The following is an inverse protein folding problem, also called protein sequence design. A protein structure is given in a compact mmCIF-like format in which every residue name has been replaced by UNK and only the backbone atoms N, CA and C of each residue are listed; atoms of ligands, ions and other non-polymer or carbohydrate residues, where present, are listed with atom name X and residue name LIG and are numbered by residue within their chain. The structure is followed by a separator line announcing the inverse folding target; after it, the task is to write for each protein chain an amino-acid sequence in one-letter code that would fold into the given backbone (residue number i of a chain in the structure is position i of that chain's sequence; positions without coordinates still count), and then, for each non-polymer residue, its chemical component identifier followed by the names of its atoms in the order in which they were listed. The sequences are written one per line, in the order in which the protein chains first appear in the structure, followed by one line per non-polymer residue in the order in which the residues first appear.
data_IF_052817996144
#
_entry.id   IF_052817996144
#
_cell.length_a   1.000
_cell.length_b   1.000
_cell.length_c   1.000
_cell.angle_alpha   90.00
_cell.angle_beta   90.00
_cell.angle_gamma   90.00
#
_symmetry.space_group_name_H-M   'P 1'
#
loop_
_entity.id
_entity.type
_entity.pdbx_description
1 polymer ?
#
# COMPACT_ATOMS: atom_id res chain seq x y z
N UNK A 1 -38.04 55.84 -27.95
CA UNK A 1 -38.85 55.44 -26.94
C UNK A 1 -38.24 53.87 -27.01
N UNK A 2 -37.42 54.03 -26.19
CA UNK A 2 -36.17 53.20 -25.82
C UNK A 2 -36.27 51.98 -24.63
N UNK A 3 -37.14 50.80 -24.63
CA UNK A 3 -37.98 50.30 -23.45
C UNK A 3 -36.02 49.72 -22.71
N UNK A 4 -35.72 49.67 -21.94
CA UNK A 4 -34.92 49.11 -20.44
C UNK A 4 -35.52 48.13 -19.95
N UNK A 5 -34.53 47.00 -20.06
CA UNK A 5 -34.65 45.75 -19.68
C UNK A 5 -34.60 45.95 -17.95
N UNK A 6 -35.45 45.14 -17.16
CA UNK A 6 -34.52 45.23 -15.88
C UNK A 6 -34.07 44.11 -15.17
N UNK A 7 -33.26 43.34 -16.20
CA UNK A 7 -33.06 41.81 -15.23
C UNK A 7 -31.38 41.93 -15.62
N UNK A 8 -30.31 42.69 -15.01
CA UNK A 8 -29.02 42.24 -14.73
C UNK A 8 -28.52 42.16 -13.53
N UNK A 9 -28.88 40.93 -12.68
CA UNK A 9 -28.25 40.55 -11.19
C UNK A 9 -26.85 40.35 -12.02
N UNK A 10 -25.74 40.79 -11.01
CA UNK A 10 -24.37 39.72 -11.05
C UNK A 10 -23.95 38.62 -10.56
N UNK A 11 -24.03 37.42 -10.87
CA UNK A 11 -24.23 36.19 -10.28
C UNK A 11 -22.76 36.74 -9.65
N UNK A 12 -23.33 35.62 -8.16
CA UNK A 12 -22.21 35.62 -6.96
C UNK A 12 -20.94 34.66 -7.34
N UNK A 13 -19.98 34.86 -7.62
CA UNK A 13 -18.90 34.03 -7.86
C UNK A 13 -19.06 32.70 -6.60
N UNK A 14 -18.67 31.68 -7.62
CA UNK A 14 -18.93 30.14 -6.01
C UNK A 14 -17.46 30.47 -5.12
N UNK A 15 -17.80 29.78 -4.13
CA UNK A 15 -16.82 29.64 -3.21
C UNK A 15 -15.91 28.92 -3.70
N UNK A 16 -14.54 29.62 -3.14
CA UNK A 16 -13.01 29.15 -3.47
C UNK A 16 -12.36 28.07 -2.81
N UNK A 17 -12.31 26.77 -2.98
CA UNK A 17 -12.04 25.88 -2.55
C UNK A 17 -10.40 25.90 -1.90
N UNK A 18 -10.64 25.15 -0.83
CA UNK A 18 -9.12 25.81 0.22
C UNK A 18 -8.18 24.70 -0.66
N UNK A 19 -7.07 25.53 -1.08
CA UNK A 19 -5.85 25.14 -1.52
C UNK A 19 -4.88 24.18 -0.65
N UNK A 20 -4.54 23.26 -1.15
CA UNK A 20 -3.58 22.11 -0.64
C UNK A 20 -2.68 23.02 0.01
N UNK A 21 -2.10 23.85 -0.27
CA UNK A 21 -1.52 24.56 0.43
C UNK A 21 -1.25 25.65 2.07
N UNK A 22 -2.93 25.46 2.03
CA UNK A 22 -3.42 25.86 3.59
C UNK A 22 -3.45 24.52 4.65
N UNK A 23 -4.12 23.56 4.11
CA UNK A 23 -3.98 22.18 4.95
C UNK A 23 -2.63 21.74 5.27
N UNK A 24 -1.65 22.32 4.30
CA UNK A 24 -0.53 21.48 5.27
C UNK A 24 0.40 22.49 6.03
N UNK A 25 -0.23 23.98 6.29
CA UNK A 25 -0.17 24.77 7.38
C UNK A 25 -0.57 24.50 8.54
N UNK A 26 -1.64 24.45 8.18
CA UNK A 26 -2.67 23.40 9.68
C UNK A 26 -1.81 22.15 10.03
N UNK A 27 -1.28 21.47 9.51
CA UNK A 27 -0.99 19.89 10.24
C UNK A 27 0.07 19.94 10.79
N UNK A 28 1.47 21.25 9.80
CA UNK A 28 2.70 21.30 11.09
C UNK A 28 2.44 22.12 12.04
N UNK A 29 1.29 23.04 12.08
CA UNK A 29 0.72 23.60 13.40
C UNK A 29 0.26 22.81 14.93
N UNK A 30 -0.22 22.05 13.98
CA UNK A 30 -0.59 20.95 15.08
C UNK A 30 -0.01 19.91 15.62
N UNK A 31 1.02 19.55 14.91
CA UNK A 31 2.62 18.52 15.20
C UNK A 31 3.03 19.10 16.19
N UNK A 32 3.27 20.64 16.00
CA UNK A 32 4.66 21.58 16.99
C UNK A 32 3.97 21.28 18.32
N UNK A 33 2.75 21.49 18.39
CA UNK A 33 1.48 21.92 19.70
C UNK A 33 1.54 20.31 20.23
N UNK A 34 1.47 19.40 19.71
CA UNK A 34 1.53 17.88 20.09
C UNK A 34 2.88 17.84 20.92
N UNK A 35 3.66 18.21 20.22
CA UNK A 35 5.71 17.81 20.75
C UNK A 35 5.85 18.39 21.86
N UNK A 36 5.38 19.99 22.19
CA UNK A 36 5.47 20.76 23.43
C UNK A 36 4.75 19.97 24.06
N UNK A 37 3.76 19.28 24.28
CA UNK A 37 2.52 18.70 25.55
C UNK A 37 3.47 18.00 26.20
N UNK A 38 4.35 17.08 25.13
CA UNK A 38 5.03 15.35 25.77
C UNK A 38 6.09 15.80 26.61
N UNK A 39 6.79 17.27 26.34
CA UNK A 39 7.91 17.09 27.07
C UNK A 39 7.57 17.53 28.27
N UNK A 40 6.14 17.64 29.00
CA UNK A 40 6.66 18.66 30.18
C UNK A 40 5.60 17.18 31.11
N UNK A 41 5.48 16.14 30.44
CA UNK A 41 5.14 14.68 31.83
C UNK A 41 6.13 13.73 32.09
N UNK A 42 7.35 14.32 31.58
CA UNK A 42 8.36 13.53 31.59
C UNK A 42 9.35 13.53 33.28
N UNK A 43 9.06 14.02 34.43
CA UNK A 43 9.66 14.39 35.21
C UNK A 43 9.61 14.14 36.71
N UNK A 44 9.59 12.73 37.36
CA UNK A 44 9.42 12.12 38.89
C UNK A 44 8.96 11.06 38.60
N UNK A 45 10.27 10.19 39.09
CA UNK A 45 10.16 8.71 39.80
C UNK A 45 11.77 8.47 39.99
N UNK A 46 11.98 8.33 41.30
CA UNK A 46 13.61 8.44 41.67
C UNK A 46 13.36 6.85 42.10
N UNK A 47 15.07 6.56 42.58
CA UNK A 47 15.32 5.23 42.93
C UNK A 47 15.02 4.94 44.07
N UNK A 48 14.87 3.22 43.93
CA UNK A 48 15.11 2.38 44.98
C UNK A 48 15.77 1.25 44.92
N UNK A 49 16.68 0.91 45.00
CA UNK A 49 17.83 -0.01 45.70
C UNK A 49 16.91 -1.12 46.49
N UNK A 50 17.42 -2.37 46.90
CA UNK A 50 17.21 -2.79 47.67
C UNK A 50 17.75 -4.34 47.45
N UNK A 51 18.39 -4.90 48.58
CA UNK A 51 20.09 -5.97 48.48
C UNK A 51 19.05 -7.36 48.28
N UNK A 52 20.22 -8.34 47.62
CA UNK A 52 19.79 -9.64 47.87
C UNK A 52 21.26 -10.19 48.92
N UNK A 53 21.02 -11.07 49.71
CA UNK A 53 22.32 -11.67 50.47
C UNK A 53 21.82 -12.74 49.97
N UNK A 54 23.70 -13.78 49.89
CA UNK A 54 23.70 -14.74 49.16
C UNK A 54 23.57 -16.18 50.64
N UNK A 55 23.56 -17.46 50.36
CA UNK A 55 23.79 -18.48 50.35
C UNK A 55 23.73 -19.86 49.58
N UNK A 56 24.37 -20.84 49.31
CA UNK A 56 25.62 -21.26 49.91
C UNK A 56 25.35 -23.03 49.88
N UNK A 57 26.14 -23.68 49.39
CA UNK A 57 26.60 -24.95 49.60
C UNK A 57 25.79 -26.09 49.09
N UNK A 58 26.43 -26.60 47.93
CA UNK A 58 27.05 -28.13 48.09
C UNK A 58 26.41 -29.27 48.04
N UNK A 59 27.07 -30.25 46.61
CA UNK A 59 27.13 -31.32 46.57
C UNK A 59 27.27 -32.39 45.23
N UNK A 60 28.30 -32.58 44.81
CA UNK A 60 28.79 -33.65 43.89
C UNK A 60 27.96 -34.76 43.57
N UNK A 61 27.80 -35.30 42.02
CA UNK A 61 28.09 -36.25 41.77
C UNK A 61 27.84 -36.63 40.40
N UNK A 62 29.12 -36.88 39.99
CA UNK A 62 29.26 -37.39 38.84
C UNK A 62 28.23 -38.81 38.62
N UNK A 63 27.59 -38.71 36.92
CA UNK A 63 27.04 -39.49 36.32
C UNK A 63 26.66 -39.42 35.07
N UNK A 64 27.08 -40.59 34.32
CA UNK A 64 27.17 -40.60 33.01
C UNK A 64 26.26 -40.22 32.14
N UNK A 65 26.59 -39.31 30.99
CA UNK A 65 26.35 -39.25 29.82
C UNK A 65 25.84 -40.15 28.82
N UNK A 66 24.40 -40.25 28.83
CA UNK A 66 23.93 -40.84 27.50
C UNK A 66 24.03 -40.07 26.53
N UNK A 67 24.68 -40.54 25.34
CA UNK A 67 24.73 -40.32 23.59
C UNK A 67 23.15 -40.05 23.16
N UNK A 68 22.90 -38.94 23.38
CA UNK A 68 21.35 -38.66 22.49
C UNK A 68 21.52 -38.20 20.91
N UNK A 69 21.14 -39.65 20.49
CA UNK A 69 21.10 -40.12 18.94
C UNK A 69 20.33 -38.69 18.61
N UNK A 70 21.02 -38.38 17.47
CA UNK A 70 20.65 -37.32 15.92
C UNK A 70 19.11 -37.28 15.65
N UNK A 71 18.33 -36.06 16.76
CA UNK A 71 17.42 -36.63 16.09
C UNK A 71 16.96 -36.31 15.08
N UNK A 72 16.29 -37.38 13.72
CA UNK A 72 16.10 -37.25 12.50
C UNK A 72 15.22 -35.82 12.97
N UNK A 73 15.64 -34.50 11.52
CA UNK A 73 14.23 -33.89 11.35
C UNK A 73 13.61 -34.11 10.95
N UNK A 74 12.44 -33.64 11.46
CA UNK A 74 11.15 -33.66 10.66
C UNK A 74 11.27 -33.34 9.23
N UNK A 75 11.09 -34.25 8.69
CA UNK A 75 10.74 -33.89 6.91
C UNK A 75 8.99 -33.12 7.10
N UNK A 76 9.39 -31.72 6.75
CA UNK A 76 7.73 -31.13 6.43
C UNK A 76 8.00 -31.29 5.56
N UNK A 77 6.35 -31.62 4.76
CA UNK A 77 5.70 -31.92 3.52
C UNK A 77 5.97 -30.72 2.69
N UNK A 78 6.95 -30.78 1.96
CA UNK A 78 6.84 -29.96 0.90
C UNK A 78 5.81 -29.33 0.47
N UNK A 79 5.31 -28.27 0.41
CA UNK A 79 3.83 -27.49 0.32
C UNK A 79 3.82 -27.92 -1.10
N UNK A 80 2.13 -28.46 -1.87
CA UNK A 80 2.73 -28.26 -2.94
C UNK A 80 2.81 -27.45 -3.88
N UNK A 81 3.32 -27.50 -5.17
CA UNK A 81 3.67 -26.11 -5.62
C UNK A 81 2.61 -25.49 -6.26
N UNK A 82 2.28 -24.17 -5.95
CA UNK A 82 1.88 -22.97 -5.81
C UNK A 82 1.33 -22.81 -6.92
N UNK A 83 2.23 -22.90 -8.36
CA UNK A 83 2.11 -22.69 -9.69
C UNK A 83 3.16 -21.38 -9.69
N UNK A 84 3.21 -21.15 -8.41
CA UNK A 84 4.59 -19.58 -8.94
C UNK A 84 5.41 -19.72 -7.69
N UNK A 85 6.43 -19.08 -7.75
CA UNK A 85 7.66 -19.28 -6.92
C UNK A 85 7.29 -18.01 -5.66
N UNK A 86 7.81 -18.46 -4.22
CA UNK A 86 7.22 -18.45 -3.36
C UNK A 86 8.44 -17.32 -2.39
N UNK A 87 9.70 -17.64 -3.45
CA UNK A 87 11.17 -16.82 -2.88
C UNK A 87 11.65 -16.44 -4.06
N UNK A 88 12.55 -15.36 -4.10
CA UNK A 88 13.38 -15.37 -5.54
C UNK A 88 14.63 -14.66 -5.24
N UNK A 89 15.37 -14.59 -6.50
CA UNK A 89 16.76 -13.78 -6.42
C UNK A 89 16.80 -12.81 -5.50
N UNK A 90 15.67 -11.53 -5.42
CA UNK A 90 15.73 -9.78 -4.97
C UNK A 90 16.55 -9.36 -6.08
N UNK A 91 16.52 -10.02 -7.34
CA UNK A 91 16.97 -9.01 -8.65
C UNK A 91 15.70 -8.58 -9.46
N UNK A 92 15.64 -7.68 -10.05
CA UNK A 92 14.88 -7.49 -10.99
C UNK A 92 14.57 -6.90 -12.72
N UNK A 93 13.95 -7.29 -13.60
CA UNK A 93 14.11 -7.18 -14.67
C UNK A 93 12.99 -5.83 -14.87
N UNK A 94 13.76 -4.77 -15.68
CA UNK A 94 12.78 -3.91 -15.90
C UNK A 94 12.30 -3.41 -16.75
N UNK A 95 10.92 -3.04 -17.15
CA UNK A 95 9.77 -3.18 -17.93
C UNK A 95 10.41 -1.84 -19.26
N UNK A 96 10.38 -2.48 -20.66
CA UNK A 96 11.25 -1.14 -21.17
C UNK A 96 10.17 -0.36 -21.77
N UNK A 97 10.68 0.42 -22.78
CA UNK A 97 9.38 1.65 -23.04
C UNK A 97 8.91 2.60 -22.61
N UNK A 98 8.35 3.46 -23.05
CA UNK A 98 8.00 4.77 -22.06
C UNK A 98 6.46 4.95 -23.03
N UNK A 99 5.23 4.85 -21.79
CA UNK A 99 3.91 4.90 -22.21
C UNK A 99 3.32 6.62 -22.47
N UNK A 100 2.63 6.65 -23.38
CA UNK A 100 2.02 8.18 -23.53
C UNK A 100 1.75 8.86 -22.21
N UNK A 101 1.58 9.94 -22.01
CA UNK A 101 1.46 10.64 -20.75
C UNK A 101 -0.57 10.37 -20.93
N UNK A 102 -0.91 10.23 -19.54
CA UNK A 102 -2.49 9.42 -19.19
C UNK A 102 -2.59 11.16 -18.13
N UNK A 103 -3.99 11.03 -18.14
CA UNK A 103 -4.67 12.48 -17.99
C UNK A 103 -4.49 14.04 -18.78
N UNK A 104 -5.29 15.27 -18.08
CA UNK A 104 -5.29 15.91 -18.57
C UNK A 104 -4.37 16.94 -18.23
N UNK A 105 -4.83 17.19 -16.63
CA UNK A 105 -3.99 18.59 -16.36
C UNK A 105 -3.44 17.92 -14.51
N UNK A 106 -2.58 19.39 -13.99
CA UNK A 106 -1.71 18.31 -12.80
C UNK A 106 -0.21 17.74 -12.94
N UNK A 107 0.38 17.67 -11.88
CA UNK A 107 1.46 17.15 -11.88
C UNK A 107 1.65 15.95 -12.41
N UNK A 108 2.72 15.90 -13.56
CA UNK A 108 3.05 14.22 -14.03
C UNK A 108 3.73 13.77 -13.23
N UNK A 109 3.72 12.21 -12.81
CA UNK A 109 3.70 11.87 -11.78
C UNK A 109 4.30 10.43 -12.84
N UNK A 110 5.70 10.13 -12.96
CA UNK A 110 6.71 9.17 -13.87
C UNK A 110 6.60 7.65 -12.60
N UNK A 111 6.26 7.06 -13.35
CA UNK A 111 6.31 5.42 -12.66
C UNK A 111 7.42 4.57 -13.30
N UNK A 112 8.15 3.51 -12.71
CA UNK A 112 8.93 2.94 -13.39
C UNK A 112 8.30 1.37 -12.80
N UNK A 113 8.23 0.52 -13.97
CA UNK A 113 7.78 -0.83 -13.71
C UNK A 113 8.74 -1.84 -13.42
N UNK A 114 9.23 -2.65 -12.34
CA UNK A 114 9.73 -3.91 -12.48
C UNK A 114 9.41 -5.98 -11.87
N UNK A 115 9.50 -6.42 -12.49
CA UNK A 115 9.33 -7.84 -11.98
C UNK A 115 10.48 -8.65 -11.40
N UNK A 116 10.61 -9.30 -10.32
CA UNK A 116 11.47 -9.89 -10.00
C UNK A 116 11.78 -11.15 -10.64
N UNK A 117 13.38 -11.57 -11.27
CA UNK A 117 13.47 -12.74 -11.79
C UNK A 117 13.36 -13.98 -11.28
N UNK A 118 13.05 -14.58 -12.31
CA UNK A 118 12.91 -16.48 -12.06
C UNK A 118 11.45 -16.34 -11.45
N UNK A 119 10.30 -15.14 -11.72
CA UNK A 119 8.99 -15.65 -11.39
C UNK A 119 8.17 -16.09 -12.64
N UNK A 120 8.71 -16.46 -13.69
CA UNK A 120 7.51 -16.86 -14.58
C UNK A 120 7.23 -15.51 -15.19
N UNK A 121 7.07 -14.32 -14.85
CA UNK A 121 6.09 -13.19 -15.30
C UNK A 121 6.74 -12.00 -15.83
N UNK A 122 6.82 -11.76 -17.42
CA UNK A 122 7.01 -10.93 -17.70
C UNK A 122 6.84 -9.35 -17.44
N UNK A 123 8.36 -8.51 -17.49
CA UNK A 123 8.42 -7.62 -16.97
C UNK A 123 7.42 -6.78 -18.23
N UNK A 124 7.19 -6.92 -19.34
CA UNK A 124 6.35 -5.74 -20.24
C UNK A 124 4.98 -6.01 -20.24
N UNK A 125 4.48 -7.58 -20.04
CA UNK A 125 3.24 -7.75 -20.09
C UNK A 125 2.67 -7.23 -18.72
N UNK A 126 3.46 -7.59 -17.54
CA UNK A 126 2.99 -6.99 -16.32
C UNK A 126 2.66 -5.33 -16.37
N UNK A 127 3.83 -4.62 -17.25
CA UNK A 127 3.73 -3.32 -17.40
C UNK A 127 2.67 -2.73 -18.19
N UNK A 128 2.44 -3.72 -19.28
CA UNK A 128 0.92 -3.21 -19.81
C UNK A 128 -0.26 -3.15 -19.04
N UNK A 129 -0.14 -4.31 -17.98
CA UNK A 129 -1.50 -4.28 -17.44
C UNK A 129 -1.50 -2.87 -16.53
N UNK A 130 -0.18 -2.49 -15.62
CA UNK A 130 -0.31 -1.06 -14.88
C UNK A 130 -0.70 0.16 -15.51
N UNK A 131 -0.22 0.32 -17.11
CA UNK A 131 0.07 1.27 -18.17
C UNK A 131 -2.14 1.10 -18.42
N UNK A 132 -2.28 0.09 -18.29
CA UNK A 132 -3.41 0.01 -18.90
C UNK A 132 -4.70 0.64 -17.35
N UNK A 133 -4.40 -0.01 -16.04
CA UNK A 133 -4.80 0.74 -15.06
C UNK A 133 -5.06 2.38 -15.02
N UNK A 134 -3.58 2.28 -14.46
CA UNK A 134 -3.20 3.70 -14.08
C UNK A 134 -3.89 4.78 -15.56
N UNK A 135 -4.25 4.03 -16.76
CA UNK A 135 -4.59 5.33 -17.76
C UNK A 135 -6.05 5.00 -17.70
N UNK A 136 -7.05 4.55 -17.29
CA UNK A 136 -8.50 4.21 -17.28
C UNK A 136 -8.58 5.07 -17.01
N UNK A 137 -9.91 5.78 -17.58
CA UNK A 137 -10.91 6.86 -17.01
C UNK A 137 -11.30 6.43 -15.94
N UNK A 138 -11.62 5.53 -14.86
CA UNK A 138 -12.26 5.33 -13.72
C UNK A 138 -10.80 5.25 -12.89
N UNK A 139 -9.57 5.61 -12.92
CA UNK A 139 -8.38 5.56 -12.03
C UNK A 139 -8.13 6.92 -11.88
N UNK A 140 -6.92 7.32 -10.89
CA UNK A 140 -7.05 8.48 -10.57
C UNK A 140 -6.46 9.12 -11.09
N UNK A 141 -6.36 9.60 -12.48
CA UNK A 141 -6.49 10.49 -12.97
C UNK A 141 -7.68 10.90 -13.44
N UNK A 142 -8.84 10.60 -13.37
CA UNK A 142 -10.39 10.59 -13.26
C UNK A 142 -10.39 12.15 -12.47
N UNK A 143 -9.54 12.32 -11.47
CA UNK A 143 -9.33 13.60 -10.78
C UNK A 143 -9.42 14.51 -11.52
N UNK A 144 -8.95 14.83 -12.55
CA UNK A 144 -8.47 15.21 -13.53
C UNK A 144 -7.58 16.48 -13.07
N UNK A 145 -6.81 16.50 -12.03
CA UNK A 145 -5.76 16.95 -11.18
C UNK A 145 -4.15 16.11 -11.36
N UNK A 146 -4.08 15.25 -11.99
CA UNK A 146 -3.43 14.27 -11.81
C UNK A 146 -2.74 13.54 -13.64
N UNK A 147 -1.72 13.47 -13.83
CA UNK A 147 -1.20 13.07 -15.16
C UNK A 147 -0.24 11.61 -14.70
N UNK A 148 0.04 10.92 -15.28
CA UNK A 148 0.57 9.70 -14.86
C UNK A 148 1.32 9.20 -16.35
N UNK A 149 2.73 8.53 -16.16
CA UNK A 149 3.72 8.10 -17.62
C UNK A 149 4.52 7.39 -16.50
N UNK A 150 4.57 5.35 -17.68
CA UNK A 150 5.97 4.80 -17.47
C UNK A 150 6.80 5.64 -18.50
N UNK A 151 8.05 5.02 -17.32
CA UNK A 151 9.28 5.74 -18.05
C UNK A 151 10.00 4.12 -17.53
N UNK A 152 11.28 4.03 -18.75
CA UNK A 152 11.90 2.86 -17.64
C UNK A 152 13.43 3.41 -17.11
N UNK A 153 13.31 5.23 -17.12
CA UNK A 153 14.67 4.94 -16.57
C UNK A 153 14.51 5.72 -14.76
N UNK A 154 15.43 4.82 -14.11
CA UNK A 154 15.35 4.97 -12.46
C UNK A 154 15.30 6.40 -12.51
N UNK A 155 15.97 7.39 -13.08
CA UNK A 155 16.39 8.80 -12.50
C UNK A 155 15.56 9.88 -12.70
N UNK A 156 14.28 9.29 -13.50
CA UNK A 156 13.04 10.10 -14.22
C UNK A 156 11.78 9.58 -13.54
N UNK A 157 12.15 8.42 -12.58
CA UNK A 157 10.12 7.65 -12.09
C UNK A 157 9.97 8.81 -11.03
N UNK A 158 9.70 8.98 -10.31
CA UNK A 158 8.45 9.38 -9.14
C UNK A 158 8.50 8.32 -8.26
N UNK A 159 7.72 7.07 -8.58
CA UNK A 159 7.89 6.04 -7.76
C UNK A 159 8.19 4.58 -8.78
N UNK A 160 8.43 3.48 -8.36
CA UNK A 160 8.26 2.18 -8.94
C UNK A 160 7.72 0.91 -8.42
N UNK A 161 6.75 0.19 -9.45
CA UNK A 161 5.65 -0.55 -9.51
C UNK A 161 6.55 -1.60 -9.02
N UNK A 162 6.71 -2.65 -7.65
CA UNK A 162 7.20 -3.45 -7.92
C UNK A 162 6.24 -4.86 -8.25
N UNK A 163 6.99 -6.10 -8.73
CA UNK A 163 6.22 -7.87 -8.96
C UNK A 163 6.85 -8.32 -7.86
N UNK A 164 6.97 -8.66 -6.99
CA UNK A 164 7.84 -9.50 -6.30
C UNK A 164 7.35 -10.53 -5.40
N UNK A 165 8.02 -11.92 -5.74
CA UNK A 165 7.80 -12.87 -4.74
C UNK A 165 7.25 -13.09 -3.39
N UNK A 166 6.09 -13.55 -2.06
CA UNK A 166 6.06 -13.51 -0.82
C UNK A 166 7.10 -12.95 0.34
N UNK A 167 8.31 -13.82 -0.24
CA UNK A 167 9.04 -13.62 1.12
C UNK A 167 10.18 -12.17 0.46
N UNK A 168 10.14 -11.33 -0.73
CA UNK A 168 10.81 -10.60 -1.10
C UNK A 168 10.17 -8.98 -0.98
N UNK A 169 8.61 -9.82 -0.89
CA UNK A 169 7.83 -8.20 -0.75
C UNK A 169 7.89 -8.05 0.30
N UNK A 170 8.12 -9.04 1.49
CA UNK A 170 8.09 -9.08 2.93
C UNK A 170 8.99 -7.99 3.38
N UNK A 171 10.19 -8.94 2.55
CA UNK A 171 12.16 -8.05 3.24
C UNK A 171 11.73 -6.48 3.02
N UNK A 172 11.05 -6.25 1.48
CA UNK A 172 10.75 -4.76 0.73
C UNK A 172 10.25 -4.07 1.78
N UNK A 173 9.37 -4.29 1.98
CA UNK A 173 8.15 -4.04 3.15
C UNK A 173 8.45 -3.93 4.28
N UNK A 174 9.30 -4.86 5.07
CA UNK A 174 10.10 -4.49 5.92
C UNK A 174 10.84 -3.52 6.47
N UNK A 175 11.69 -3.37 5.13
CA UNK A 175 12.20 -1.19 4.91
C UNK A 175 11.56 -0.20 5.76
N UNK A 176 10.62 -0.68 5.46
CA UNK A 176 9.42 0.87 6.15
C UNK A 176 8.86 0.19 7.59
N UNK A 177 9.33 -0.63 7.96
CA UNK A 177 8.48 -1.04 9.42
C UNK A 177 7.16 -1.52 9.31
N UNK A 178 7.02 -2.29 8.12
CA UNK A 178 5.33 -2.78 8.06
C UNK A 178 5.57 -4.60 7.87
N UNK A 179 4.97 -5.49 8.28
CA UNK A 179 4.41 -6.29 8.40
C UNK A 179 3.63 -7.00 7.46
N UNK A 180 3.54 -7.99 6.65
CA UNK A 180 2.92 -8.25 5.71
C UNK A 180 2.72 -9.54 5.70
N UNK A 181 3.14 -10.57 6.86
CA UNK A 181 3.13 -11.92 6.46
C UNK A 181 3.55 -12.56 5.37
N UNK A 182 3.96 -12.08 4.44
CA UNK A 182 4.40 -12.17 3.36
C UNK A 182 2.60 -12.99 2.07
N UNK A 183 1.93 -12.21 2.88
CA UNK A 183 0.51 -12.20 2.49
C UNK A 183 -0.50 -11.04 1.66
N UNK A 184 0.27 -9.88 2.61
CA UNK A 184 -0.07 -8.58 1.26
C UNK A 184 0.96 -8.02 0.75
N UNK A 185 0.63 -7.23 -0.01
CA UNK A 185 1.08 -5.95 -1.22
C UNK A 185 1.59 -4.93 0.18
N UNK A 186 2.49 -4.28 -0.45
CA UNK A 186 2.89 -2.32 -0.13
C UNK A 186 2.69 -1.40 -0.17
N UNK A 187 2.84 -0.23 0.15
CA UNK A 187 3.49 0.87 -0.46
C UNK A 187 4.62 1.51 0.78
N UNK A 188 5.53 1.49 0.28
CA UNK A 188 6.64 2.61 0.96
C UNK A 188 6.90 4.06 -0.03
N UNK A 189 7.77 4.72 0.57
CA UNK A 189 7.88 6.17 -0.37
C UNK A 189 8.65 5.68 -1.77
N UNK A 190 8.40 6.57 -2.58
CA UNK A 190 8.42 6.04 -3.96
C UNK A 190 8.55 4.58 -4.41
N UNK A 191 8.08 3.36 -3.49
CA UNK A 191 7.66 1.95 -3.48
C UNK A 191 6.81 1.52 -3.67
N UNK A 192 5.76 1.18 -4.90
CA UNK A 192 4.41 0.16 -4.98
C UNK A 192 4.90 -0.96 -4.92
N UNK A 193 4.72 -2.14 -3.70
CA UNK A 193 5.43 -3.60 -4.09
C UNK A 193 4.21 -4.26 -3.99
N UNK A 194 3.99 -5.01 -4.88
CA UNK A 194 2.32 -6.13 -5.10
C UNK A 194 3.68 -7.84 -4.83
N UNK A 195 2.53 -8.14 -3.91
CA UNK A 195 3.13 -9.80 -3.81
C UNK A 195 2.31 -10.83 -5.06
N UNK A 196 3.39 -11.10 -5.47
CA UNK A 196 2.96 -11.92 -6.57
C UNK A 196 1.94 -13.17 -6.47
N UNK A 197 2.04 -13.70 -5.00
CA UNK A 197 0.67 -14.72 -4.40
C UNK A 197 -0.56 -13.76 -5.00
N UNK A 198 -0.63 -12.93 -4.59
CA UNK A 198 -1.93 -12.11 -4.53
C UNK A 198 -2.05 -11.68 -6.30
N UNK A 199 -0.86 -11.65 -6.99
CA UNK A 199 -1.04 -11.12 -8.27
C UNK A 199 -1.81 -12.89 -9.01
N UNK A 200 -1.13 -13.53 -8.59
CA UNK A 200 -1.33 -14.72 -9.21
C UNK A 200 -2.66 -15.81 -8.72
N UNK A 201 -3.02 -15.35 -7.58
CA UNK A 201 -4.22 -16.18 -6.84
C UNK A 201 -5.22 -14.79 -6.39
N UNK A 202 -5.37 -14.18 -6.26
CA UNK A 202 -6.59 -13.03 -5.57
C UNK A 202 -6.42 -13.33 -4.31
N UNK A 203 -7.44 -13.30 -3.16
CA UNK A 203 -7.52 -14.06 -2.22
C UNK A 203 -8.93 -14.91 -1.96
N UNK A 204 -8.69 -16.33 -1.24
CA UNK A 204 -10.33 -16.98 -1.35
C UNK A 204 -11.24 -16.20 -1.05
N UNK A 205 -12.24 -16.60 -2.15
CA UNK A 205 -13.66 -15.45 -1.35
C UNK A 205 -13.81 -14.41 -2.15
N UNK A 206 -12.90 -13.95 -2.38
CA UNK A 206 -12.65 -12.32 -3.12
C UNK A 206 -13.92 -11.72 -4.10
N UNK A 207 -14.85 -12.70 -4.53
CA UNK A 207 -16.33 -12.77 -5.11
C UNK A 207 -16.05 -12.39 -6.73
N UNK A 208 -15.04 -12.05 -7.19
CA UNK A 208 -14.84 -11.24 -8.74
C UNK A 208 -13.69 -11.93 -9.51
N UNK A 209 -13.82 -11.75 -10.12
CA UNK A 209 -12.56 -12.76 -11.78
C UNK A 209 -11.34 -12.05 -10.93
N UNK A 210 -10.26 -12.83 -11.20
CA UNK A 210 -8.70 -12.00 -10.40
C UNK A 210 -8.09 -10.96 -11.61
N UNK A 211 -9.06 -10.43 -12.72
CA UNK A 211 -8.47 -9.29 -13.29
C UNK A 211 -8.95 -7.50 -12.44
N UNK A 212 -9.92 -8.05 -11.35
CA UNK A 212 -10.23 -7.11 -10.70
C UNK A 212 -9.62 -7.08 -9.59
N UNK A 213 -9.28 -8.30 -9.16
CA UNK A 213 -8.19 -8.19 -8.08
C UNK A 213 -7.34 -7.75 -8.43
N UNK A 214 -6.70 -7.80 -9.85
CA UNK A 214 -5.32 -6.71 -9.94
C UNK A 214 -5.52 -5.91 -10.24
N UNK A 215 -6.68 -5.41 -10.39
CA UNK A 215 -6.47 -3.85 -11.07
C UNK A 215 -7.22 -3.29 -9.28
N UNK A 216 -7.74 -3.78 -8.66
CA UNK A 216 -8.40 -3.23 -7.42
C UNK A 216 -6.54 -3.19 -6.72
N UNK A 217 -5.26 -4.06 -6.33
CA UNK A 217 -4.37 -3.76 -5.35
C UNK A 217 -3.28 -3.17 -6.53
N UNK A 218 -3.19 -2.76 -7.73
CA UNK A 218 -2.53 -1.52 -8.58
C UNK A 218 -2.66 -0.34 -7.67
N UNK A 219 -4.61 0.01 -8.01
CA UNK A 219 -5.03 1.50 -7.92
C UNK A 219 -5.07 1.53 -5.99
N UNK A 220 -5.00 0.45 -5.23
CA UNK A 220 -4.73 0.18 -4.09
C UNK A 220 -3.49 1.13 -3.66
N UNK A 221 -2.33 0.35 -3.80
CA UNK A 221 -1.19 0.38 -3.58
C UNK A 221 -0.79 1.67 -4.09
N UNK A 222 -0.73 2.23 -5.78
CA UNK A 222 -0.76 3.42 -5.87
C UNK A 222 -1.76 4.41 -5.54
N UNK A 223 -2.93 4.43 -4.62
CA UNK A 223 -3.70 4.98 -4.20
C UNK A 223 -2.76 5.29 -2.59
N UNK A 224 -1.95 4.76 -1.97
CA UNK A 224 -1.43 5.15 -0.43
C UNK A 224 -0.36 5.75 -1.58
N UNK A 225 0.73 5.68 -2.67
CA UNK A 225 1.62 6.67 -3.37
C UNK A 225 1.11 8.09 -3.80
N UNK A 226 0.31 8.20 -3.74
CA UNK A 226 -0.59 9.43 -3.96
C UNK A 226 -1.14 10.25 -2.91
N UNK A 227 -0.91 9.47 -1.55
CA UNK A 227 -1.58 10.22 -0.23
C UNK A 227 -2.64 9.56 0.19
N UNK A 228 -3.57 8.77 -0.30
CA UNK A 228 -4.91 8.25 0.14
C UNK A 228 -4.26 7.03 1.69
N UNK A 229 -5.46 7.27 2.30
CA UNK A 229 -5.27 6.74 3.92
C UNK A 229 -6.53 5.38 3.44
N UNK A 230 -6.14 4.22 4.48
CA UNK A 230 -7.40 3.08 4.14
C UNK A 230 -8.93 3.95 4.53
N UNK A 231 -9.67 2.89 4.26
CA UNK A 231 -11.03 3.62 3.84
C UNK A 231 -11.86 1.97 4.57
N UNK A 232 -13.14 2.50 5.62
CA UNK A 232 -13.75 1.41 5.86
C UNK A 232 -15.07 1.34 4.59
N UNK A 233 -15.80 0.12 4.56
CA UNK A 233 -17.09 -0.59 3.82
C UNK A 233 -18.25 0.15 4.40
N UNK A 234 -18.76 1.14 2.98
CA UNK A 234 -19.79 2.12 3.89
C UNK A 234 -21.01 1.54 4.31
N UNK A 235 -21.61 0.59 4.16
CA UNK A 235 -22.60 -0.28 4.05
C UNK A 235 -22.31 -1.88 3.14
N UNK A 236 -23.27 -2.99 4.09
CA UNK A 236 -23.54 -4.40 3.01
C UNK A 236 -24.10 -4.34 1.77
N UNK A 237 -23.50 -4.52 0.89
CA UNK A 237 -24.29 -5.22 -0.49
C UNK A 237 -23.82 -3.49 -1.37
N UNK A 238 -22.86 -2.39 -0.79
CA UNK A 238 -22.27 -1.21 -1.51
C UNK A 238 -21.26 -1.84 -2.12
N UNK A 239 -20.66 -0.75 -3.39
CA UNK A 239 -19.32 -1.23 -3.50
C UNK A 239 -17.98 -1.17 -2.57
N UNK A 240 -17.06 -1.79 -2.56
CA UNK A 240 -15.80 -1.48 -1.48
C UNK A 240 -14.85 -0.32 -2.43
N UNK A 241 -14.48 0.75 -1.30
CA UNK A 241 -13.88 1.53 -1.39
C UNK A 241 -12.40 1.34 -1.95
N UNK A 242 -11.95 2.04 -2.91
CA UNK A 242 -11.06 1.34 -3.58
C UNK A 242 -9.31 0.97 -2.32
N UNK A 243 -9.61 2.11 -1.23
CA UNK A 243 -8.47 2.28 -0.42
C UNK A 243 -9.31 1.13 0.73
N UNK A 244 -9.90 0.39 0.82
CA UNK A 244 -10.37 -0.62 1.48
C UNK A 244 -9.36 -1.79 1.71
N UNK A 245 -8.79 -1.84 2.66
CA UNK A 245 -8.42 -2.89 2.50
C UNK A 245 -9.09 -4.98 2.00
N UNK A 246 -9.58 -4.83 0.80
CA UNK A 246 -9.75 -5.98 0.07
C UNK A 246 -9.43 -7.07 0.22
N UNK A 247 -8.05 -7.19 1.07
CA UNK A 247 -6.91 -8.28 0.77
C UNK A 247 -7.55 -8.62 2.07
N UNK A 248 -7.66 -8.26 2.49
CA UNK A 248 -8.16 -9.27 4.52
C UNK A 248 -10.05 -8.99 4.06
N UNK A 249 -10.29 -8.72 3.52
CA UNK A 249 -11.82 -8.65 3.55
C UNK A 249 -12.94 -7.61 3.09
N UNK A 250 -13.40 -7.93 2.93
CA UNK A 250 -14.73 -7.24 1.94
C UNK A 250 -15.84 -6.22 3.34
N UNK A 251 -16.02 -6.77 4.27
CA UNK A 251 -16.70 -6.47 5.68
C UNK A 251 -18.10 -6.14 4.93
N UNK A 252 -18.94 -6.87 3.88
CA UNK A 252 -20.16 -7.21 3.56
C UNK A 252 -20.32 -5.80 2.35
N UNK A 253 -19.03 -5.29 2.16
CA UNK A 253 -19.20 -4.92 0.65
C UNK A 253 -19.16 -5.60 -0.78
N UNK A 254 -19.14 -5.34 -1.72
CA UNK A 254 -18.78 -5.88 -3.16
C UNK A 254 -17.67 -5.70 -3.67
N UNK A 255 -16.82 -6.27 -4.27
CA UNK A 255 -15.50 -6.42 -4.99
C UNK A 255 -15.67 -5.08 -5.92
N UNK A 256 -14.57 -3.64 -5.96
CA UNK A 256 -14.59 -2.62 -6.07
C UNK A 256 -13.25 -2.41 -6.46
N UNK A 257 -13.07 -2.42 -8.50
CA UNK A 257 -11.31 -1.90 -8.04
C UNK A 257 -10.57 -0.40 -8.62
N UNK A 258 -11.74 0.38 -8.82
CA UNK A 258 -11.46 1.75 -9.05
C UNK A 258 -11.86 2.52 -8.10
N UNK A 259 -11.13 3.80 -8.14
CA UNK A 259 -11.21 5.30 -7.31
C UNK A 259 -12.54 5.98 -7.73
N UNK A 260 -13.21 5.75 -8.81
CA UNK A 260 -14.28 6.17 -9.37
C UNK A 260 -15.52 5.25 -9.71
N UNK A 261 -16.04 5.71 -9.52
CA UNK A 261 -17.49 5.04 -9.65
C UNK A 261 -18.53 5.77 -10.65
N UNK A 262 -19.21 5.99 -11.89
CA UNK A 262 -19.94 6.29 -12.74
C UNK A 262 -19.57 7.98 -12.38
N UNK A 263 -18.28 8.00 -12.60
CA UNK A 263 -17.41 9.79 -12.75
C UNK A 263 -17.10 10.43 -11.76
N UNK A 264 -17.69 9.61 -10.45
CA UNK A 264 -16.99 10.28 -9.48
C UNK A 264 -16.79 9.53 -8.46
N UNK A 265 -15.26 10.50 -7.75
CA UNK A 265 -14.86 9.55 -6.59
C UNK A 265 -15.25 9.39 -5.44
N UNK A 266 -15.32 7.87 -5.48
CA UNK A 266 -15.99 7.11 -4.57
C UNK A 266 -14.73 6.79 -3.17
N UNK A 267 -15.61 6.90 -1.92
CA UNK A 267 -14.78 6.68 -1.11
C UNK A 267 -15.52 6.27 0.22
N UNK A 268 -15.27 5.55 1.41
CA UNK A 268 -15.69 5.65 2.72
C UNK A 268 -15.05 6.12 4.09
N UNK A 269 -15.13 6.29 5.07
CA UNK A 269 -14.82 6.52 6.25
C UNK A 269 -13.77 6.22 6.46
N UNK A 270 -12.72 7.39 6.48
CA UNK A 270 -11.08 6.72 7.05
C UNK A 270 -11.24 5.76 8.13
N UNK A 271 -10.27 4.89 7.76
CA UNK A 271 -9.54 3.97 9.21
C UNK A 271 -8.29 3.56 8.75
N UNK A 272 -7.46 3.35 10.14
CA UNK A 272 -6.18 2.98 10.72
C UNK A 272 -5.86 1.65 9.30
N UNK A 273 -6.76 0.81 8.85
CA UNK A 273 -6.31 -0.32 8.64
C UNK A 273 -5.53 -1.07 9.59
N UNK A 274 -5.64 -2.55 9.17
CA UNK A 274 -5.09 -3.40 10.09
C UNK A 274 -3.49 -3.75 10.01
#
# INVERSE_FOLDING_TARGET
MTSSSPYDNPATPPPERPTLRRMRRRRRRSVLLLAMLLAAVGGAAGITRLNAPPSGHGGTSLAAEPSLARGAEADVPAAAPTGYPTAGPGTFAVAQGRSPVRGQEGPLRRYRVEVEQDTGQDADEFAATVDAVLGDPRSWIASGDLQVQRVPEAAAADFTVYLATPVTSERMCAEGGLRTDRYTSCRLPGRVVLNLARWMTAVPDYGAPIEVYRTYVINHEVGHEFGELHQACPAPGAPAPVMQQQTYGLDGCLPNAWPYVGGVRYEGEPTDGV
#
